data_IF_749540198313
#
_entry.id   IF_749540198313
#
_cell.length_a   1.000
_cell.length_b   1.000
_cell.length_c   1.000
_cell.angle_alpha   90.00
_cell.angle_beta   90.00
_cell.angle_gamma   90.00
#
_symmetry.space_group_name_H-M   'P 1'
#
loop_
_entity.id
_entity.type
_entity.pdbx_description
1 polymer ?
#
# COMPACT_ATOMS: atom_id res chain seq x y z
N UNK A 1 -30.13 25.58 -7.25
CA UNK A 1 -28.33 26.12 -6.55
C UNK A 1 -28.41 24.07 -6.17
N UNK A 2 -27.27 23.63 -7.36
CA UNK A 2 -26.88 22.25 -6.79
C UNK A 2 -26.38 21.88 -5.51
N UNK A 3 -26.67 21.01 -4.75
CA UNK A 3 -26.47 20.30 -3.30
C UNK A 3 -25.62 19.30 -3.86
N UNK A 4 -24.57 18.99 -3.57
CA UNK A 4 -23.17 18.00 -3.84
C UNK A 4 -23.46 17.34 -2.61
N UNK A 5 -23.90 16.35 -2.47
CA UNK A 5 -24.05 15.66 -1.06
C UNK A 5 -22.68 14.65 -1.49
N UNK A 6 -21.39 14.87 -0.76
CA UNK A 6 -20.60 14.05 -1.26
C UNK A 6 -20.47 13.14 0.53
N UNK A 7 -20.63 11.86 0.40
CA UNK A 7 -20.92 10.94 0.89
C UNK A 7 -19.69 9.64 0.79
N UNK A 8 -18.56 10.65 0.78
CA UNK A 8 -17.32 9.84 0.72
C UNK A 8 -16.75 10.28 2.28
N UNK A 9 -17.01 8.98 3.65
CA UNK A 9 -16.98 9.16 4.65
C UNK A 9 -15.27 8.95 4.78
N UNK A 10 -14.31 9.79 5.94
CA UNK A 10 -13.02 10.58 5.48
C UNK A 10 -12.45 9.20 5.86
N UNK A 11 -11.46 8.45 5.46
CA UNK A 11 -10.54 7.51 4.96
C UNK A 11 -8.96 7.94 5.30
N UNK A 12 -8.75 7.11 6.32
CA UNK A 12 -7.10 7.58 6.52
C UNK A 12 -6.49 6.58 5.91
N UNK A 13 -6.14 6.85 4.83
CA UNK A 13 -5.40 6.02 3.80
C UNK A 13 -3.78 5.39 4.73
N UNK A 14 -3.29 4.54 5.49
CA UNK A 14 -1.98 4.34 5.40
C UNK A 14 -1.06 3.91 4.24
N UNK A 15 -0.39 4.94 4.10
CA UNK A 15 0.35 4.98 2.72
C UNK A 15 1.78 4.03 3.46
N UNK A 16 2.70 4.07 2.14
CA UNK A 16 3.70 3.72 2.43
C UNK A 16 4.76 4.12 3.11
N UNK A 17 5.25 3.86 3.93
CA UNK A 17 6.71 4.96 4.32
C UNK A 17 7.88 5.05 3.75
N UNK A 18 9.00 5.93 3.39
CA UNK A 18 9.64 5.53 3.01
C UNK A 18 10.72 4.62 3.15
N UNK A 19 10.72 4.01 3.93
CA UNK A 19 11.29 2.85 4.53
C UNK A 19 10.99 1.32 4.39
N UNK A 20 9.49 1.44 4.19
CA UNK A 20 8.79 0.32 3.73
C UNK A 20 9.03 -0.15 2.50
N UNK A 21 8.96 1.02 1.50
CA UNK A 21 9.04 1.22 -0.15
C UNK A 21 10.73 0.72 -0.45
N UNK A 22 11.67 1.55 0.65
CA UNK A 22 12.51 0.48 0.13
C UNK A 22 13.31 -0.76 0.53
N UNK A 23 12.62 -1.04 1.55
CA UNK A 23 12.35 -2.85 1.80
C UNK A 23 11.48 -3.55 0.57
N UNK A 24 10.56 -2.71 0.19
CA UNK A 24 10.03 -3.44 -1.00
C UNK A 24 10.99 -3.80 -2.35
N UNK A 25 11.58 -2.78 -2.76
CA UNK A 25 12.37 -2.01 -3.80
C UNK A 25 13.53 -3.34 -3.58
N UNK A 26 14.17 -3.55 -2.79
CA UNK A 26 15.34 -4.42 -2.18
C UNK A 26 14.47 -5.74 -2.20
N UNK A 27 13.99 -6.46 -2.19
CA UNK A 27 13.55 -7.53 -1.54
C UNK A 27 12.89 -8.54 -2.75
N UNK A 28 11.72 -6.78 -3.95
CA UNK A 28 12.13 -7.03 -5.65
C UNK A 28 13.08 -7.51 -6.61
N UNK A 29 14.39 -6.91 -6.13
CA UNK A 29 15.27 -7.23 -6.37
C UNK A 29 16.03 -7.94 -6.73
N UNK A 30 15.75 -9.20 -5.16
CA UNK A 30 16.18 -10.47 -4.87
C UNK A 30 15.07 -11.10 -5.63
N UNK A 31 14.43 -11.04 -6.02
CA UNK A 31 13.11 -11.84 -7.00
C UNK A 31 11.85 -12.87 -6.45
N UNK A 32 11.71 -11.65 -4.74
CA UNK A 32 11.10 -12.52 -3.76
C UNK A 32 8.92 -12.12 -4.57
N UNK A 33 8.36 -13.12 -4.16
CA UNK A 33 7.45 -12.66 -4.55
C UNK A 33 6.76 -11.63 -3.85
N UNK A 34 5.72 -11.11 -4.63
CA UNK A 34 4.86 -9.97 -3.92
C UNK A 34 3.53 -10.53 -2.12
N UNK A 35 3.50 -11.64 -2.49
CA UNK A 35 2.82 -12.22 -1.27
C UNK A 35 3.75 -12.47 -0.16
N UNK A 36 5.49 -12.74 -0.66
CA UNK A 36 6.10 -13.40 0.44
C UNK A 36 6.46 -11.74 1.21
N UNK A 37 6.69 -10.57 0.27
CA UNK A 37 6.52 -9.04 0.72
C UNK A 37 5.82 -8.84 1.46
N UNK A 38 4.67 -9.23 1.04
CA UNK A 38 2.96 -8.77 1.94
C UNK A 38 3.48 -9.12 3.47
N UNK A 39 3.71 -10.32 3.46
CA UNK A 39 3.70 -11.04 5.03
C UNK A 39 4.52 -10.35 5.81
N UNK A 40 5.79 -10.00 4.73
CA UNK A 40 6.77 -9.46 6.30
C UNK A 40 6.64 -9.01 6.35
N UNK A 41 5.78 -7.68 5.80
CA UNK A 41 5.86 -6.21 5.74
C UNK A 41 4.24 -5.85 6.41
N UNK A 42 3.08 -6.98 7.13
CA UNK A 42 2.08 -6.77 7.34
C UNK A 42 1.37 -5.69 6.22
N UNK A 43 1.49 -5.56 5.48
CA UNK A 43 0.63 -5.66 3.98
C UNK A 43 -0.28 -6.06 3.70
N UNK A 44 -1.19 -5.48 2.81
CA UNK A 44 -2.03 -6.61 1.97
C UNK A 44 -0.81 -6.49 0.48
N UNK A 45 -1.35 -7.60 0.40
CA UNK A 45 -0.71 -7.96 -1.47
C UNK A 45 -0.80 -6.92 -2.35
N UNK A 46 -1.91 -6.01 -2.18
CA UNK A 46 -2.75 -4.96 -3.56
C UNK A 46 -2.18 -3.69 -2.55
N UNK A 47 -1.27 -3.92 -1.82
CA UNK A 47 -0.46 -2.56 -1.42
C UNK A 47 0.53 -2.28 -1.67
N UNK A 48 1.19 -3.31 -2.10
CA UNK A 48 2.74 -3.73 -2.89
C UNK A 48 2.63 -3.72 -4.22
N UNK A 49 1.71 -4.72 -4.92
CA UNK A 49 1.39 -4.62 -6.46
C UNK A 49 0.99 -3.08 -7.11
N UNK A 50 0.28 -2.11 -6.35
CA UNK A 50 0.24 -0.92 -6.30
C UNK A 50 1.38 0.07 -6.81
#
# INVERSE_FOLDING_TARGET
>A
MANYNCTTKRCSFKHLNAYERGKIAALLKEGKSIRYIAKQLARAPSTISR
#
